data_IF_661343947762
#
_entry.id   IF_661343947762
#
_cell.length_a   1.000
_cell.length_b   1.000
_cell.length_c   1.000
_cell.angle_alpha   90.00
_cell.angle_beta   90.00
_cell.angle_gamma   90.00
#
_symmetry.space_group_name_H-M   'P 1'
#
loop_
_entity.id
_entity.type
_entity.pdbx_description
1 polymer ?
#
# COMPACT_ATOMS: atom_id res chain seq x y z
N UNK A 1 -4.02 -10.65 -15.51
CA UNK A 1 -5.39 -9.65 -15.80
C UNK A 1 -6.19 -8.73 -16.27
N UNK A 2 -7.40 -8.64 -16.52
CA UNK A 2 -7.75 -7.59 -17.67
C UNK A 2 -7.44 -6.01 -17.58
N UNK A 3 -6.70 -5.59 -16.19
CA UNK A 3 -5.82 -4.34 -16.24
C UNK A 3 -7.42 -3.26 -15.83
N UNK A 4 -8.49 -3.96 -16.13
CA UNK A 4 -9.87 -2.87 -15.25
C UNK A 4 -9.52 -1.91 -14.60
N UNK A 5 -8.77 -1.75 -13.33
CA UNK A 5 -8.04 -0.79 -12.55
C UNK A 5 -7.46 0.61 -13.44
N UNK A 6 -7.31 0.31 -14.83
CA UNK A 6 -6.42 1.05 -15.51
C UNK A 6 -7.36 2.02 -16.72
N UNK A 7 -8.71 1.59 -16.75
CA UNK A 7 -9.92 2.30 -17.36
C UNK A 7 -9.77 3.88 -17.22
N UNK A 8 -10.31 4.56 -18.14
CA UNK A 8 -10.24 5.91 -17.65
C UNK A 8 -11.68 6.04 -17.16
N UNK A 9 -12.47 5.54 -16.63
CA UNK A 9 -13.53 5.15 -15.76
C UNK A 9 -13.42 4.88 -14.65
N UNK A 10 -11.90 4.05 -14.30
CA UNK A 10 -11.53 3.58 -13.16
C UNK A 10 -10.74 4.66 -12.66
N UNK A 11 -10.28 5.23 -13.17
CA UNK A 11 -9.35 6.13 -13.40
C UNK A 11 -9.88 7.93 -12.91
N UNK A 12 -11.13 8.10 -13.21
CA UNK A 12 -11.93 8.97 -12.36
C UNK A 12 -11.97 8.62 -10.76
N UNK A 13 -12.38 7.36 -10.23
CA UNK A 13 -12.26 7.26 -9.21
C UNK A 13 -10.95 7.12 -8.27
N UNK A 14 -10.06 6.61 -9.08
CA UNK A 14 -8.44 6.68 -8.26
C UNK A 14 -7.41 7.07 -9.52
N UNK A 15 -7.39 7.93 -9.37
CA UNK A 15 -6.47 8.62 -10.40
C UNK A 15 -5.05 7.88 -10.25
N UNK A 16 -4.45 6.64 -9.66
CA UNK A 16 -3.31 6.34 -9.52
C UNK A 16 -3.60 4.90 -9.92
N UNK A 17 -5.06 4.40 -9.89
CA UNK A 17 -5.50 3.27 -10.86
C UNK A 17 -5.20 2.37 -10.36
N UNK A 18 -5.26 2.76 -8.73
CA UNK A 18 -5.01 1.98 -7.63
C UNK A 18 -6.17 0.82 -7.07
N UNK A 19 -6.08 -0.58 -6.44
CA UNK A 19 -6.94 -0.94 -5.53
C UNK A 19 -6.53 -1.05 -4.44
N UNK A 20 -7.38 -1.09 -3.27
CA UNK A 20 -8.51 -0.89 -2.77
C UNK A 20 -9.71 0.72 -2.84
N UNK A 21 -10.65 0.81 -3.46
CA UNK A 21 -11.00 1.88 -3.45
C UNK A 21 -13.00 1.74 -2.65
N UNK A 22 -13.15 2.47 -1.87
CA UNK A 22 -14.16 2.48 -1.31
C UNK A 22 -15.00 3.62 -1.99
N UNK A 23 -16.59 3.38 -2.14
CA UNK A 23 -17.48 3.87 -2.61
C UNK A 23 -18.68 4.07 -1.87
N UNK A 24 -18.61 5.19 -1.19
CA UNK A 24 -19.96 5.22 -0.32
C UNK A 24 -21.20 5.51 -1.04
N UNK A 25 -22.33 5.16 -0.09
CA UNK A 25 -24.00 5.37 -0.80
C UNK A 25 -24.48 6.80 -1.13
N UNK A 26 -23.53 7.85 -1.20
CA UNK A 26 -23.44 9.48 -1.36
C UNK A 26 -22.65 9.67 -2.88
N UNK A 27 -21.58 8.31 -2.71
CA UNK A 27 -20.95 8.58 -3.68
C UNK A 27 -19.61 9.02 -3.49
N UNK A 28 -19.35 9.44 -2.01
CA UNK A 28 -17.91 9.59 -1.69
C UNK A 28 -17.27 8.45 -2.20
N UNK A 29 -15.84 9.52 -2.59
CA UNK A 29 -14.48 8.12 -2.91
C UNK A 29 -13.71 8.00 -1.63
N UNK A 30 -13.28 7.07 -1.29
CA UNK A 30 -12.34 6.81 -0.17
C UNK A 30 -11.25 6.16 -0.78
N UNK A 31 -9.88 6.55 -1.07
CA UNK A 31 -8.85 5.27 -1.32
C UNK A 31 -7.68 5.00 -0.73
N UNK A 32 -7.07 4.20 -0.69
CA UNK A 32 -5.84 3.58 0.43
C UNK A 32 -6.22 2.89 1.28
N UNK A 33 -5.67 1.84 1.17
CA UNK A 33 -6.16 0.98 2.55
C UNK A 33 -6.52 1.12 3.58
N UNK A 34 -5.67 1.93 4.18
CA UNK A 34 -5.86 2.69 5.16
C UNK A 34 -6.44 3.75 6.12
N UNK A 35 -6.56 4.04 5.01
CA UNK A 35 -7.86 5.44 4.83
C UNK A 35 -9.13 4.76 5.07
N UNK A 36 -8.90 3.59 4.02
CA UNK A 36 -10.19 2.93 4.25
C UNK A 36 -10.41 2.02 5.51
N UNK A 37 -9.51 1.07 6.18
CA UNK A 37 -9.87 1.06 7.59
C UNK A 37 -10.03 2.07 8.47
N UNK A 38 -9.25 3.00 8.61
CA UNK A 38 -9.63 4.39 9.51
C UNK A 38 -10.95 4.45 9.49
N UNK A 39 -11.38 4.60 8.02
CA UNK A 39 -13.08 5.08 8.10
C UNK A 39 -13.96 3.66 8.66
N UNK A 40 -13.69 2.70 8.35
CA UNK A 40 -14.46 1.72 9.01
C UNK A 40 -13.99 1.40 10.64
N UNK A 41 -13.25 1.72 10.74
CA UNK A 41 -12.90 1.55 12.48
C UNK A 41 -13.72 2.56 13.18
N UNK A 42 -13.53 3.69 12.03
CA UNK A 42 -14.77 4.74 13.32
C UNK A 42 -15.98 4.30 12.67
N UNK A 43 -16.48 3.46 11.93
CA UNK A 43 -18.04 3.27 12.09
C UNK A 43 -18.24 1.97 13.16
N UNK A 44 -16.94 1.22 13.13
CA UNK A 44 -17.10 0.28 13.94
C UNK A 44 -15.81 -0.17 14.72
N UNK A 45 -15.92 0.44 16.35
CA UNK A 45 -14.55 0.83 17.09
C UNK A 45 -14.80 -0.55 17.44
N UNK A 46 -14.92 -1.50 17.67
CA UNK A 46 -15.10 -2.35 18.16
C UNK A 46 -15.17 -3.68 17.82
N UNK A 47 -14.38 -5.02 17.52
CA UNK A 47 -13.21 -4.84 18.09
C UNK A 47 -12.10 -3.76 17.76
N UNK A 48 -11.18 -2.42 18.59
CA UNK A 48 -10.59 -1.92 17.83
C UNK A 48 -9.34 -2.23 17.15
N UNK A 49 -9.27 -2.05 16.25
CA UNK A 49 -7.98 -2.87 14.99
C UNK A 49 -7.09 -1.80 14.70
N UNK A 50 -7.54 -0.60 15.35
CA UNK A 50 -5.99 0.71 15.22
C UNK A 50 -5.73 0.98 16.61
N UNK A 51 -6.30 0.31 17.72
CA UNK A 51 -6.14 0.39 19.33
C UNK A 51 -6.97 1.36 19.68
N UNK A 52 -7.29 0.88 21.15
CA UNK A 52 -8.00 1.77 21.72
C UNK A 52 -7.86 2.82 23.10
N UNK A 53 -6.48 3.29 22.70
CA UNK A 53 -5.78 4.29 23.83
C UNK A 53 -4.55 5.23 23.14
N UNK A 54 -4.32 6.11 23.98
CA UNK A 54 -3.27 6.84 23.25
C UNK A 54 -1.92 6.07 22.59
N UNK A 55 -1.41 5.05 23.32
CA UNK A 55 0.29 4.43 23.25
C UNK A 55 -0.50 3.16 22.17
N UNK A 56 -1.40 2.32 22.30
CA UNK A 56 -1.93 1.11 21.83
C UNK A 56 -2.45 1.83 19.89
N UNK A 57 -2.45 2.70 19.66
CA UNK A 57 -2.83 3.72 18.57
C UNK A 57 -1.35 4.02 17.95
N UNK A 58 -0.36 4.32 18.89
CA UNK A 58 0.95 4.90 18.59
C UNK A 58 1.50 3.47 18.07
N UNK A 59 1.44 2.51 18.60
CA UNK A 59 2.27 1.33 18.41
C UNK A 59 1.25 0.89 17.07
N UNK A 60 0.47 0.33 16.60
CA UNK A 60 -0.26 -0.06 15.18
C UNK A 60 0.13 0.91 14.45
N UNK A 61 0.43 2.44 14.97
CA UNK A 61 0.60 3.05 13.56
C UNK A 61 1.94 2.58 13.06
N UNK A 62 2.60 2.74 14.10
CA UNK A 62 4.25 2.73 14.54
C UNK A 62 4.53 1.21 13.32
N UNK A 63 3.99 0.28 14.07
CA UNK A 63 4.51 -0.66 13.08
C UNK A 63 3.71 -1.43 11.43
N UNK A 64 2.40 -0.27 11.12
CA UNK A 64 1.69 -0.35 9.90
C UNK A 64 2.82 0.44 9.12
N UNK A 65 3.37 1.75 9.54
CA UNK A 65 4.20 2.50 8.53
C UNK A 65 5.77 1.52 8.91
N UNK A 66 6.22 0.82 9.39
CA UNK A 66 7.63 -0.14 9.25
C UNK A 66 7.34 -1.27 8.79
N UNK A 67 6.16 -1.78 8.72
CA UNK A 67 5.64 -2.48 7.43
C UNK A 67 5.58 -2.32 6.08
N UNK A 68 4.85 -1.17 5.85
CA UNK A 68 4.69 -0.27 4.53
C UNK A 68 5.74 -0.09 4.04
N UNK A 69 6.89 0.54 5.21
CA UNK A 69 8.23 1.03 4.41
C UNK A 69 9.32 0.10 4.05
N UNK A 70 9.76 -0.48 5.10
CA UNK A 70 10.49 -1.40 5.22
C UNK A 70 10.54 -2.69 4.33
N UNK A 71 9.42 -3.14 4.29
CA UNK A 71 8.80 -4.16 3.92
C UNK A 71 8.37 -4.62 2.63
N UNK A 72 7.27 -3.63 2.94
CA UNK A 72 6.74 -3.46 1.28
C UNK A 72 7.31 -2.62 0.63
N UNK A 73 7.88 -1.42 1.22
CA UNK A 73 8.61 -0.55 0.28
C UNK A 73 9.78 -1.18 -0.63
N UNK A 74 10.37 -2.10 0.17
CA UNK A 74 11.73 -2.89 0.10
C UNK A 74 11.77 -3.82 -1.36
N UNK A 75 10.62 -4.70 -0.84
CA UNK A 75 10.61 -6.09 -1.95
C UNK A 75 9.55 -5.47 -3.00
N UNK A 76 9.12 -4.13 -2.85
CA UNK A 76 8.35 -3.55 -4.34
C UNK A 76 9.18 -3.22 -5.01
N UNK A 77 9.96 -2.11 -4.47
CA UNK A 77 11.32 -1.67 -5.16
C UNK A 77 12.34 -3.20 -5.44
N UNK A 78 12.37 -3.92 -5.22
CA UNK A 78 12.81 -5.49 -6.28
C UNK A 78 12.22 -5.64 -6.77
N UNK A 79 11.10 -5.91 -7.09
CA UNK A 79 10.14 -6.58 -8.13
C UNK A 79 9.66 -5.53 -9.48
N UNK A 80 9.62 -3.96 -8.94
CA UNK A 80 9.59 -2.66 -9.58
C UNK A 80 10.79 -2.70 -11.07
N UNK A 81 11.91 -2.97 -10.51
CA UNK A 81 13.15 -2.61 -10.76
C UNK A 81 13.47 -4.24 -11.35
N UNK A 82 13.18 -5.17 -11.57
CA UNK A 82 13.46 -5.90 -11.63
C UNK A 82 12.58 -7.46 -12.99
N UNK A 83 11.27 -7.69 -12.44
CA UNK A 83 10.38 -8.07 -13.07
C UNK A 83 10.13 -7.44 -14.48
N UNK A 84 9.95 -8.12 -15.60
CA UNK A 84 9.72 -7.40 -17.10
C UNK A 84 8.06 -7.18 -17.19
N UNK A 85 7.66 -7.33 -16.37
CA UNK A 85 5.72 -7.34 -15.91
C UNK A 85 6.10 -5.39 -15.24
N UNK A 86 6.84 -5.23 -15.17
CA UNK A 86 7.23 -3.06 -14.80
C UNK A 86 7.23 -2.78 -15.71
N UNK A 87 8.28 -3.27 -16.59
CA UNK A 87 9.15 -2.70 -17.28
C UNK A 87 8.56 -1.51 -18.50
N UNK A 88 7.08 -1.67 -18.40
CA UNK A 88 6.15 -0.62 -19.39
C UNK A 88 5.87 0.31 -18.28
N UNK A 89 6.02 0.00 -17.19
CA UNK A 89 5.36 1.01 -16.04
C UNK A 89 6.51 2.28 -15.35
N UNK A 90 7.67 1.55 -15.11
CA UNK A 90 9.02 2.55 -14.99
C UNK A 90 10.02 2.06 -15.50
N UNK A 91 10.80 2.82 -15.80
CA UNK A 91 12.24 2.66 -16.27
C UNK A 91 13.06 1.47 -15.24
N UNK A 92 13.72 0.76 -15.53
CA UNK A 92 14.05 -0.18 -14.55
C UNK A 92 15.30 -0.19 -14.25
N UNK A 93 15.59 -0.38 -13.10
CA UNK A 93 17.56 -0.22 -13.16
C UNK A 93 17.66 -1.75 -11.90
N UNK A 94 18.19 -2.46 -13.01
CA UNK A 94 18.48 -4.16 -12.08
C UNK A 94 19.33 -4.36 -11.08
N UNK A 95 20.41 -2.99 -11.00
CA UNK A 95 21.34 -3.09 -10.38
C UNK A 95 20.84 -2.45 -9.22
N UNK A 96 19.97 -1.44 -9.30
CA UNK A 96 18.96 -1.46 -7.69
C UNK A 96 18.80 -2.14 -7.05
N UNK A 97 18.03 -3.51 -7.58
CA UNK A 97 17.17 -4.40 -7.11
C UNK A 97 18.08 -5.22 -6.30
N UNK A 98 19.50 -5.17 -6.79
CA UNK A 98 20.67 -6.33 -6.58
C UNK A 98 20.71 -5.87 -5.25
N UNK A 99 21.42 -4.51 -5.50
CA UNK A 99 21.56 -3.85 -3.81
C UNK A 99 20.29 -3.76 -2.63
N UNK A 100 18.73 -3.97 -3.22
CA UNK A 100 17.94 -4.11 -1.76
C UNK A 100 18.03 -6.05 -1.58
N UNK A 101 18.17 -6.50 -2.11
CA UNK A 101 18.43 -7.95 -2.23
C UNK A 101 19.61 -8.11 -0.75
N UNK A 102 20.74 -7.57 -1.60
CA UNK A 102 21.75 -8.02 -0.41
C UNK A 102 21.87 -7.38 0.97
N UNK A 103 20.59 -6.18 1.02
CA UNK A 103 20.28 -5.21 2.18
C UNK A 103 19.47 -6.47 2.92
N UNK A 104 18.07 -6.87 2.22
CA UNK A 104 17.56 -7.50 3.39
C UNK A 104 17.71 -8.27 4.10
N UNK A 105 18.56 -9.27 4.25
CA UNK A 105 19.29 -9.99 5.36
C UNK A 105 20.02 -9.24 6.59
N UNK A 106 20.17 -8.06 6.26
CA UNK A 106 20.68 -7.55 7.01
C UNK A 106 19.72 -6.45 8.06
N UNK A 107 18.89 -5.81 7.10
CA UNK A 107 17.62 -4.99 7.54
C UNK A 107 16.76 -5.39 8.45
N UNK A 108 16.52 -6.77 8.24
CA UNK A 108 15.49 -7.18 9.02
C UNK A 108 16.38 -8.43 10.00
N UNK A 109 17.12 -8.12 10.36
CA UNK A 109 18.09 -9.28 10.89
C UNK A 109 17.79 -8.97 12.74
#
# INVERSE_FOLDING_TARGET
TKGEHKTPQFLELNSLGQIPVLVLDDGTVITESIAICRYLEALHPTPALFGSDAVSQGKVEMWNRRAEIEIFGTIGSIALHSDPKFAERLVQFPAFAETQREAVPAKWA
#
